data_IF_168475450406
#
_entry.id   IF_168475450406
#
_cell.length_a   1.000
_cell.length_b   1.000
_cell.length_c   1.000
_cell.angle_alpha   90.00
_cell.angle_beta   90.00
_cell.angle_gamma   90.00
#
_symmetry.space_group_name_H-M   'P 1'
#
loop_
_entity.id
_entity.type
_entity.pdbx_description
1 polymer ?
#
# COMPACT_ATOMS: atom_id res chain seq x y z
N UNK A 1 16.19 -87.34 26.00
CA UNK A 1 15.55 -86.18 26.65
C UNK A 1 16.60 -85.08 25.77
N UNK A 2 16.02 -84.50 24.70
CA UNK A 2 17.05 -83.21 23.93
C UNK A 2 15.88 -81.88 23.88
N UNK A 3 16.83 -81.47 24.78
CA UNK A 3 16.21 -79.87 25.39
C UNK A 3 16.20 -78.67 23.63
N UNK A 4 15.26 -78.56 23.01
CA UNK A 4 15.35 -77.67 22.22
C UNK A 4 15.11 -76.15 22.30
N UNK A 5 15.86 -75.12 22.60
CA UNK A 5 16.12 -73.92 22.64
C UNK A 5 15.85 -73.14 21.88
N UNK A 6 14.19 -72.28 21.11
CA UNK A 6 14.21 -72.31 20.20
C UNK A 6 14.58 -70.41 20.23
N UNK A 7 15.13 -69.68 19.29
CA UNK A 7 15.76 -68.23 19.18
C UNK A 7 15.13 -67.55 18.45
N UNK A 8 14.28 -66.51 19.12
CA UNK A 8 13.18 -65.55 18.44
C UNK A 8 14.13 -64.71 17.61
N UNK A 9 14.01 -64.11 16.67
CA UNK A 9 14.62 -63.27 15.71
C UNK A 9 13.48 -61.77 15.41
N UNK A 10 13.55 -60.94 16.71
CA UNK A 10 13.04 -59.83 16.44
C UNK A 10 13.28 -59.27 15.43
N UNK A 11 12.36 -58.66 14.18
CA UNK A 11 12.65 -58.29 12.95
C UNK A 11 12.39 -56.14 13.73
N UNK A 12 12.95 -55.18 13.68
CA UNK A 12 12.79 -54.02 14.07
C UNK A 12 13.02 -53.22 12.61
N UNK A 13 11.55 -53.49 12.34
CA UNK A 13 10.84 -52.52 11.39
C UNK A 13 10.85 -50.90 11.52
N UNK A 14 11.97 -50.63 11.07
CA UNK A 14 11.77 -49.16 11.32
C UNK A 14 11.60 -48.62 9.97
N UNK A 15 10.03 -48.06 10.01
CA UNK A 15 9.27 -47.24 9.34
C UNK A 15 9.97 -46.33 8.91
N UNK A 16 10.28 -46.16 7.11
CA UNK A 16 11.27 -45.09 6.82
C UNK A 16 10.49 -43.39 7.04
N UNK A 17 11.27 -42.54 7.74
CA UNK A 17 10.92 -41.38 7.63
C UNK A 17 10.15 -40.68 6.46
N UNK A 18 8.56 -40.15 6.59
CA UNK A 18 8.37 -39.50 5.31
C UNK A 18 9.17 -38.24 4.93
N UNK A 19 10.02 -38.48 3.87
CA UNK A 19 10.24 -37.49 3.14
C UNK A 19 9.51 -36.36 2.91
N UNK A 20 9.81 -35.10 4.31
CA UNK A 20 9.10 -33.42 3.62
C UNK A 20 9.31 -33.42 2.05
N UNK A 21 7.76 -33.24 2.03
CA UNK A 21 7.77 -32.81 0.31
C UNK A 21 8.24 -30.95 0.17
N UNK A 22 8.69 -31.09 -1.13
CA UNK A 22 9.26 -29.54 -0.89
C UNK A 22 8.52 -28.42 -1.15
N UNK A 23 8.54 -27.32 -0.20
CA UNK A 23 7.67 -26.54 -0.25
C UNK A 23 7.28 -25.62 -1.81
N UNK A 24 6.52 -25.27 -2.08
CA UNK A 24 6.26 -24.74 -3.46
C UNK A 24 6.71 -23.71 -3.42
N UNK A 25 7.42 -22.66 -4.50
CA UNK A 25 8.25 -21.77 -4.45
C UNK A 25 7.96 -20.66 -4.19
N UNK A 26 7.72 -19.69 -3.19
CA UNK A 26 7.12 -18.60 -3.15
C UNK A 26 7.56 -17.42 -4.24
N UNK A 27 6.15 -16.72 -4.53
CA UNK A 27 6.35 -16.54 -5.61
C UNK A 27 5.85 -14.74 -4.99
N UNK A 28 5.15 -14.56 -4.02
CA UNK A 28 4.76 -13.45 -3.28
C UNK A 28 4.94 -13.63 -1.83
N UNK A 29 5.48 -12.01 -1.08
CA UNK A 29 5.67 -11.61 0.16
C UNK A 29 4.55 -10.93 0.84
N UNK A 30 4.24 -10.89 1.55
CA UNK A 30 3.68 -10.16 2.84
C UNK A 30 4.64 -9.36 3.46
N UNK A 31 4.87 -8.15 3.16
CA UNK A 31 5.88 -7.36 3.66
C UNK A 31 5.64 -6.41 4.68
N UNK A 32 5.44 -6.67 5.58
CA UNK A 32 5.07 -5.65 6.80
C UNK A 32 6.78 -5.14 7.84
N UNK A 33 6.13 -4.11 8.67
CA UNK A 33 7.07 -3.79 9.37
C UNK A 33 6.07 -2.63 10.70
N UNK A 34 7.66 -1.57 11.34
CA UNK A 34 6.75 -0.50 11.78
C UNK A 34 7.68 0.51 11.76
N UNK A 35 7.26 1.95 11.78
CA UNK A 35 7.99 2.95 10.88
C UNK A 35 7.03 4.59 11.78
N UNK A 36 7.38 5.27 11.23
CA UNK A 36 6.51 6.33 12.05
C UNK A 36 5.36 6.54 11.55
N UNK A 37 4.42 6.58 12.43
CA UNK A 37 3.03 6.94 12.02
C UNK A 37 2.54 7.75 10.81
N UNK A 38 1.61 7.58 10.47
CA UNK A 38 1.14 7.74 8.92
C UNK A 38 2.29 8.33 7.93
N UNK A 39 3.48 7.42 8.07
CA UNK A 39 4.17 7.38 6.74
C UNK A 39 3.67 7.10 5.79
N UNK A 40 3.98 7.09 4.54
CA UNK A 40 3.92 6.50 3.34
C UNK A 40 4.85 5.83 3.03
N UNK A 41 4.70 4.52 3.03
CA UNK A 41 5.54 3.45 2.88
C UNK A 41 5.28 2.79 1.26
N UNK A 42 6.70 2.78 0.50
CA UNK A 42 6.52 2.66 -1.05
C UNK A 42 7.52 1.79 -1.40
N UNK A 43 7.28 0.39 -2.06
CA UNK A 43 8.40 -0.30 -2.40
C UNK A 43 8.24 0.19 -3.84
N UNK A 44 9.28 0.18 -4.53
CA UNK A 44 9.83 0.60 -5.58
C UNK A 44 10.88 -0.45 -6.21
N UNK A 45 10.17 -1.20 -7.15
CA UNK A 45 11.13 -2.19 -7.95
C UNK A 45 11.92 -1.79 -8.94
N UNK A 46 13.26 -2.67 -9.56
CA UNK A 46 13.78 -2.39 -10.35
C UNK A 46 13.65 -2.07 -11.42
N UNK A 47 12.46 -2.68 -11.89
CA UNK A 47 11.65 -1.92 -13.51
C UNK A 47 10.78 -1.36 -13.27
N UNK A 48 10.65 -0.48 -14.02
CA UNK A 48 9.61 1.02 -14.06
C UNK A 48 8.48 0.27 -13.64
N UNK A 49 7.50 0.84 -12.93
CA UNK A 49 5.87 0.55 -13.18
C UNK A 49 5.15 1.16 -14.14
N UNK A 50 5.22 0.75 -15.25
CA UNK A 50 3.92 1.84 -16.26
C UNK A 50 3.26 3.18 -15.33
N UNK A 51 3.05 4.30 -16.09
CA UNK A 51 1.80 5.00 -15.48
C UNK A 51 0.45 4.47 -15.79
N UNK A 52 -0.53 4.27 -14.80
CA UNK A 52 -1.89 4.29 -15.07
C UNK A 52 -2.39 4.57 -16.25
N UNK A 53 -3.45 4.51 -17.26
CA UNK A 53 -3.82 5.09 -18.42
C UNK A 53 -5.16 6.07 -17.84
N UNK A 54 -4.32 7.11 -18.58
CA UNK A 54 -6.02 8.55 -18.12
C UNK A 54 -5.91 8.86 -16.20
N UNK A 55 -6.82 9.72 -16.08
CA UNK A 55 -6.35 10.41 -15.07
C UNK A 55 -7.47 9.19 -13.98
N UNK A 56 -6.87 8.93 -12.44
CA UNK A 56 -7.49 8.98 -11.85
C UNK A 56 -8.86 9.90 -11.17
N UNK A 57 -10.01 9.13 -10.32
CA UNK A 57 -11.14 10.15 -10.68
C UNK A 57 -11.16 10.00 -9.27
N UNK A 58 -12.24 11.19 -8.42
CA UNK A 58 -12.55 11.23 -7.04
C UNK A 58 -13.67 12.20 -7.49
N UNK A 59 -14.76 11.25 -7.18
CA UNK A 59 -15.76 11.94 -7.86
C UNK A 59 -16.92 12.70 -6.14
N UNK A 60 -17.55 13.69 -6.93
CA UNK A 60 -18.53 13.79 -5.60
C UNK A 60 -20.17 13.67 -6.07
N UNK A 61 -20.63 12.60 -4.72
CA UNK A 61 -21.86 11.90 -5.67
C UNK A 61 -21.98 11.98 -3.55
N UNK A 62 -23.76 12.14 -3.38
CA UNK A 62 -24.74 11.61 -2.32
C UNK A 62 -23.54 12.15 -0.98
N UNK A 63 -23.41 13.66 -1.60
CA UNK A 63 -22.55 14.61 -0.51
C UNK A 63 -21.16 13.71 0.18
N UNK A 64 -20.69 12.83 -0.54
CA UNK A 64 -18.99 12.45 -0.04
C UNK A 64 -18.42 12.38 -1.35
N UNK A 65 -17.29 12.11 -0.84
CA UNK A 65 -16.48 12.34 -2.10
C UNK A 65 -15.88 10.81 -2.31
N UNK A 66 -16.15 10.19 -3.81
CA UNK A 66 -15.87 8.82 -3.87
C UNK A 66 -14.80 8.49 -4.85
N UNK A 67 -13.87 7.72 -4.44
CA UNK A 67 -13.54 6.75 -3.40
C UNK A 67 -12.62 7.88 -1.89
N UNK A 68 -13.50 7.90 -0.79
CA UNK A 68 -13.48 8.47 0.03
C UNK A 68 -11.62 8.24 0.62
N UNK A 69 -11.02 7.24 -0.15
CA UNK A 69 -9.30 7.25 0.10
C UNK A 69 -8.92 7.05 -1.54
N UNK A 70 -7.88 7.85 -2.01
CA UNK A 70 -7.65 7.85 -3.60
C UNK A 70 -6.04 7.91 -3.17
N UNK A 71 -5.58 6.59 -3.74
CA UNK A 71 -4.02 6.37 -3.67
C UNK A 71 -3.81 6.63 -5.38
N UNK A 72 -2.99 7.91 -6.14
CA UNK A 72 -2.37 8.41 -7.21
C UNK A 72 -0.46 8.11 -7.69
N UNK A 73 -0.57 7.87 -8.42
CA UNK A 73 0.74 8.13 -8.80
C UNK A 73 1.24 9.40 -8.95
N UNK A 74 2.63 9.77 -8.64
CA UNK A 74 2.80 10.88 -8.78
C UNK A 74 2.78 11.43 -10.32
N UNK A 75 2.86 12.84 -10.79
CA UNK A 75 2.59 12.87 -12.50
C UNK A 75 1.26 12.74 -13.44
N UNK A 76 0.34 11.71 -12.83
CA UNK A 76 -0.94 10.87 -12.68
C UNK A 76 -1.93 12.21 -12.81
N UNK A 77 -2.67 12.41 -13.53
CA UNK A 77 -3.78 13.44 -13.69
C UNK A 77 -5.22 13.05 -12.46
N UNK A 78 -5.21 13.55 -11.96
CA UNK A 78 -6.77 13.58 -10.66
C UNK A 78 -7.70 13.98 -11.42
N UNK A 79 -8.89 13.75 -11.77
CA UNK A 79 -9.82 14.59 -11.88
C UNK A 79 -10.79 14.39 -10.85
N UNK A 80 -11.86 15.88 -10.32
CA UNK A 80 -12.22 15.97 -9.33
C UNK A 80 -13.54 16.25 -10.26
N UNK A 81 -14.94 14.79 -10.27
CA UNK A 81 -16.05 15.43 -10.75
C UNK A 81 -17.10 15.82 -9.70
N UNK A 82 -17.98 16.49 -10.01
CA UNK A 82 -19.51 16.94 -9.67
C UNK A 82 -20.37 16.05 -10.50
N UNK A 83 -20.89 14.93 -9.87
CA UNK A 83 -21.82 14.23 -10.32
C UNK A 83 -23.51 14.60 -10.05
N UNK A 84 -23.34 15.61 -9.33
CA UNK A 84 -24.57 16.07 -8.84
C UNK A 84 -25.25 17.09 -9.43
N UNK A 85 -26.61 17.16 -8.86
CA UNK A 85 -27.40 18.69 -9.45
C UNK A 85 -26.79 19.55 -8.59
N UNK A 86 -26.23 20.01 -7.66
CA UNK A 86 -25.77 21.01 -6.67
C UNK A 86 -24.64 21.32 -6.44
N UNK A 87 -24.16 22.49 -6.58
CA UNK A 87 -22.62 23.23 -6.50
C UNK A 87 -21.88 22.99 -5.44
N UNK A 88 -20.33 22.34 -5.47
CA UNK A 88 -19.59 21.82 -4.74
C UNK A 88 -18.34 22.89 -4.54
N UNK A 89 -17.21 22.65 -3.49
CA UNK A 89 -15.58 22.86 -4.16
C UNK A 89 -15.04 21.64 -3.82
N UNK A 90 -13.81 21.76 -4.39
CA UNK A 90 -12.79 20.97 -3.75
C UNK A 90 -11.61 22.06 -3.07
N UNK A 91 -11.53 21.78 -1.60
CA UNK A 91 -10.18 22.23 -1.23
C UNK A 91 -9.19 21.35 -0.71
N UNK A 92 -8.22 21.09 -1.20
CA UNK A 92 -7.13 20.31 -0.83
C UNK A 92 -5.85 21.35 -0.33
N UNK A 93 -6.00 20.50 0.91
CA UNK A 93 -4.64 20.95 1.59
C UNK A 93 -3.79 19.96 1.81
N UNK A 94 -2.55 19.91 1.95
CA UNK A 94 -1.50 18.97 1.75
C UNK A 94 -1.11 19.10 3.48
N UNK A 95 -1.12 17.46 4.29
CA UNK A 95 -1.29 17.17 5.58
C UNK A 95 0.22 16.81 5.99
N UNK A 96 0.01 17.92 6.98
CA UNK A 96 1.76 17.98 7.98
C UNK A 96 2.33 19.03 7.86
N UNK A 97 1.80 20.23 6.49
CA UNK A 97 2.59 21.19 6.46
C UNK A 97 1.34 22.38 6.04
N UNK A 98 -0.09 22.55 6.02
CA UNK A 98 -1.06 22.51 6.01
C UNK A 98 -1.44 23.89 5.18
N UNK A 99 -0.65 23.61 4.19
CA UNK A 99 -0.51 24.40 2.74
C UNK A 99 -1.77 23.79 1.95
N UNK A 100 -2.41 24.99 1.63
CA UNK A 100 -3.54 24.73 0.80
C UNK A 100 -2.88 24.42 -1.06
N UNK A 101 -3.05 23.41 -1.56
CA UNK A 101 -2.98 23.41 -2.69
C UNK A 101 -3.29 23.86 -3.94
N UNK A 102 -4.96 23.65 -3.95
CA UNK A 102 -6.30 24.99 -4.13
C UNK A 102 -7.60 24.80 -3.76
N UNK A 103 -8.16 25.91 -3.99
CA UNK A 103 -9.89 25.69 -3.34
C UNK A 103 -10.30 26.10 -5.04
N UNK A 104 -11.32 25.20 -5.61
CA UNK A 104 -12.07 25.21 -6.50
C UNK A 104 -13.39 24.85 -6.47
N UNK A 105 -14.76 25.90 -6.89
CA UNK A 105 -15.77 25.43 -7.31
C UNK A 105 -16.00 24.43 -7.92
N UNK A 106 -16.65 23.62 -8.38
CA UNK A 106 -17.00 22.40 -9.05
C UNK A 106 -18.80 22.72 -8.99
N UNK A 107 -19.47 23.24 -10.71
CA UNK A 107 -20.39 23.27 -10.67
C UNK A 107 -21.17 22.08 -11.22
N UNK A 108 -22.62 21.91 -11.07
CA UNK A 108 -23.51 20.70 -11.54
C UNK A 108 -22.44 19.87 -12.86
N UNK A 109 -22.05 18.76 -12.70
CA UNK A 109 -21.80 17.89 -14.10
C UNK A 109 -20.09 18.78 -14.64
N UNK A 110 -19.68 19.15 -13.39
CA UNK A 110 -18.22 20.09 -13.86
C UNK A 110 -17.11 18.95 -13.40
N UNK A 111 -16.01 18.99 -14.07
CA UNK A 111 -14.78 18.42 -13.30
C UNK A 111 -13.88 19.42 -13.43
N UNK A 112 -12.62 19.35 -12.23
CA UNK A 112 -11.59 19.78 -12.47
C UNK A 112 -10.50 18.59 -12.36
N UNK A 113 -9.12 19.31 -12.80
CA UNK A 113 -7.98 18.28 -13.19
C UNK A 113 -7.04 19.17 -12.35
N UNK A 114 -6.36 17.87 -11.58
CA UNK A 114 -4.92 18.73 -10.87
C UNK A 114 -3.82 17.35 -10.88
N UNK A 115 -2.44 17.67 -11.00
CA UNK A 115 -1.15 16.74 -10.88
C UNK A 115 -0.62 17.08 -9.80
N UNK A 116 -0.43 15.93 -8.85
CA UNK A 116 0.07 16.12 -7.64
C UNK A 116 2.06 15.96 -8.21
N UNK A 117 2.33 16.78 -7.98
CA UNK A 117 3.89 16.31 -8.24
C UNK A 117 4.98 15.91 -7.00
N UNK A 118 4.48 15.93 -5.90
CA UNK A 118 5.61 14.75 -5.09
C UNK A 118 4.62 13.82 -4.41
N UNK A 119 5.27 13.09 -3.65
CA UNK A 119 4.91 12.12 -2.65
C UNK A 119 4.35 13.09 -1.21
N UNK A 120 2.97 12.88 -1.02
CA UNK A 120 2.45 13.30 0.27
C UNK A 120 1.23 12.94 0.17
N UNK A 121 0.49 13.00 1.49
CA UNK A 121 -1.12 12.88 1.68
C UNK A 121 -1.64 14.24 1.95
N UNK A 122 -2.99 14.70 1.28
CA UNK A 122 -3.60 15.43 1.39
C UNK A 122 -5.04 15.71 1.84
N UNK A 123 -5.35 16.23 2.47
CA UNK A 123 -6.64 16.02 3.11
C UNK A 123 -7.67 17.35 1.98
N UNK A 124 -8.66 16.33 1.73
CA UNK A 124 -9.80 16.64 0.59
C UNK A 124 -11.03 17.20 1.51
N UNK A 125 -11.99 17.96 1.27
CA UNK A 125 -12.78 19.28 1.91
C UNK A 125 -13.60 19.60 0.39
N UNK A 126 -15.01 19.62 0.84
CA UNK A 126 -16.04 20.55 0.60
C UNK A 126 -16.14 21.49 1.63
N UNK A 127 -16.16 23.03 1.47
CA UNK A 127 -16.41 23.94 1.95
C UNK A 127 -17.83 24.53 2.39
N UNK A 128 -18.71 23.80 1.35
CA UNK A 128 -20.00 23.89 1.24
C UNK A 128 -20.85 23.06 1.94
N UNK A 129 -20.68 22.06 2.17
CA UNK A 129 -21.35 20.49 2.61
C UNK A 129 -20.29 20.19 3.91
N UNK A 130 -20.74 20.47 5.60
CA UNK A 130 -19.61 19.82 6.78
C UNK A 130 -20.11 18.46 6.58
N UNK A 131 -19.11 17.96 6.65
CA UNK A 131 -18.55 16.69 6.80
C UNK A 131 -18.43 15.69 5.49
N UNK A 132 -18.76 16.50 4.49
CA UNK A 132 -17.62 15.95 3.46
C UNK A 132 -15.76 15.95 3.36
N UNK A 133 -15.49 14.51 3.10
CA UNK A 133 -14.07 15.08 3.41
C UNK A 133 -13.48 13.60 2.82
N UNK A 134 -12.35 13.15 2.43
CA UNK A 134 -11.46 12.52 1.49
C UNK A 134 -10.04 12.54 1.58
N UNK A 135 -9.30 11.20 2.02
CA UNK A 135 -7.70 11.61 1.86
C UNK A 135 -7.24 11.25 0.20
N UNK A 136 -6.19 12.33 -0.09
CA UNK A 136 -5.88 11.67 -1.41
C UNK A 136 -4.40 11.40 -1.44
N UNK A 137 -3.69 10.18 -1.55
CA UNK A 137 -2.55 10.02 -1.41
C UNK A 137 -1.68 9.78 -2.31
N UNK A 138 -0.61 11.09 -2.86
CA UNK A 138 0.41 10.74 -3.99
C UNK A 138 1.63 9.64 -3.71
N UNK A 139 2.25 8.36 -4.45
CA UNK A 139 2.60 8.23 -4.66
C UNK A 139 3.54 7.41 -5.64
N UNK A 140 5.10 7.02 -5.79
CA UNK A 140 5.61 6.54 -6.66
C UNK A 140 5.65 5.40 -7.17
N UNK A 141 5.10 4.44 -6.20
CA UNK A 141 4.98 3.17 -7.10
C UNK A 141 3.69 2.87 -6.97
N UNK A 142 2.55 1.94 -7.51
CA UNK A 142 1.44 1.72 -6.81
C UNK A 142 1.39 0.23 -5.61
N UNK A 143 2.87 -0.28 -5.32
CA UNK A 143 3.16 -0.79 -4.17
C UNK A 143 3.40 -0.33 -3.26
N UNK A 144 2.32 0.87 -2.44
CA UNK A 144 2.14 1.78 -1.12
C UNK A 144 1.44 1.52 -0.58
N UNK A 145 1.34 1.85 1.29
CA UNK A 145 0.24 1.83 2.06
C UNK A 145 0.67 3.47 3.18
N UNK A 146 0.05 3.55 3.47
CA UNK A 146 0.14 4.88 5.09
C UNK A 146 0.33 3.43 6.12
N UNK A 147 0.73 4.12 6.93
CA UNK A 147 1.32 3.14 8.26
C UNK A 147 0.32 3.62 9.30
N UNK A 148 -0.13 3.17 10.03
CA UNK A 148 -1.53 3.37 10.90
C UNK A 148 -1.12 4.02 12.17
N UNK A 149 -2.16 4.35 12.64
CA UNK A 149 -1.88 5.22 14.30
C UNK A 149 -0.24 4.55 15.32
N UNK A 150 -0.60 2.96 14.84
CA UNK A 150 0.68 2.77 15.91
C UNK A 150 1.74 2.28 14.95
N UNK A 151 2.12 3.03 13.70
CA UNK A 151 3.39 2.84 13.02
C UNK A 151 3.57 1.16 12.08
N UNK A 152 1.95 0.32 12.12
CA UNK A 152 2.51 -0.79 11.41
C UNK A 152 2.05 -0.52 10.06
N UNK A 153 2.63 -1.24 9.44
CA UNK A 153 2.09 -1.55 7.78
C UNK A 153 2.01 -2.69 7.13
N UNK A 154 1.36 -2.99 6.20
CA UNK A 154 1.57 -4.42 5.52
C UNK A 154 0.64 -4.14 3.85
N UNK A 155 1.64 -4.26 3.29
CA UNK A 155 1.58 -4.63 1.91
C UNK A 155 1.65 -5.94 1.49
N UNK A 156 0.69 -6.67 0.60
CA UNK A 156 0.06 -7.93 0.19
C UNK A 156 0.91 -7.97 -0.69
N UNK A 157 1.07 -9.07 -1.54
CA UNK A 157 1.18 -10.02 -3.04
C UNK A 157 2.38 -9.48 -3.64
N UNK A 158 3.16 -8.59 -2.52
CA UNK A 158 4.34 -8.24 -3.44
C UNK A 158 5.08 -9.17 -3.89
N UNK A 159 5.61 -9.19 -5.11
CA UNK A 159 6.43 -10.35 -5.53
C UNK A 159 7.67 -10.43 -5.41
N UNK A 160 8.47 -11.56 -5.10
CA UNK A 160 9.93 -11.72 -4.37
C UNK A 160 11.06 -10.97 -5.40
N UNK A 161 11.85 -10.14 -5.03
CA UNK A 161 12.59 -10.04 -5.58
C UNK A 161 13.14 -8.33 -5.17
N UNK A 162 13.72 -7.67 -5.79
CA UNK A 162 14.85 -6.50 -5.21
C UNK A 162 13.91 -5.34 -5.45
N UNK A 163 13.77 -4.49 -3.71
CA UNK A 163 13.18 -3.21 -4.28
C UNK A 163 13.99 -2.17 -3.67
N UNK A 164 13.83 -0.69 -3.41
CA UNK A 164 13.90 0.52 -3.34
C UNK A 164 12.97 0.50 -2.07
N UNK A 165 13.02 0.31 -0.50
CA UNK A 165 11.80 0.51 0.07
C UNK A 165 12.08 2.29 0.31
N UNK A 166 10.95 3.34 0.13
CA UNK A 166 10.98 4.52 0.20
C UNK A 166 9.94 4.61 1.62
N UNK A 167 10.45 5.27 2.65
CA UNK A 167 9.53 6.09 3.56
C UNK A 167 9.82 7.24 3.37
N UNK A 168 8.42 7.93 3.72
CA UNK A 168 7.88 9.51 3.50
C UNK A 168 7.16 9.95 4.63
N UNK A 169 7.66 10.52 5.60
CA UNK A 169 7.04 11.35 6.55
C UNK A 169 7.35 12.48 7.22
N UNK A 170 6.79 13.49 7.83
CA UNK A 170 6.81 14.95 7.62
C UNK A 170 7.72 15.54 6.60
N UNK A 171 7.52 15.90 5.75
CA UNK A 171 8.01 16.09 4.52
C UNK A 171 9.42 15.81 4.25
N UNK A 172 9.85 14.58 4.63
CA UNK A 172 11.54 13.88 4.19
C UNK A 172 11.28 12.54 3.61
N UNK A 173 12.42 12.15 3.05
CA UNK A 173 12.48 10.70 2.21
C UNK A 173 13.43 10.01 3.05
N UNK A 174 13.59 8.85 3.16
CA UNK A 174 14.49 7.74 3.69
C UNK A 174 14.28 6.75 2.71
N UNK A 175 15.37 6.22 1.50
CA UNK A 175 15.32 5.00 1.06
C UNK A 175 16.31 4.16 1.31
N UNK A 176 16.13 2.55 1.64
CA UNK A 176 16.86 1.57 1.53
C UNK A 176 16.78 0.34 0.51
N UNK A 177 17.48 -0.17 0.14
CA UNK A 177 17.25 -1.44 -0.47
C UNK A 177 16.69 -2.62 0.34
N UNK A 178 15.79 -3.23 -0.67
CA UNK A 178 14.99 -4.36 0.15
C UNK A 178 15.25 -6.03 -0.65
N UNK A 179 15.20 -6.82 -0.37
CA UNK A 179 15.06 -8.32 -0.66
C UNK A 179 13.75 -8.66 -0.17
N UNK A 180 13.27 -8.90 -0.97
CA UNK A 180 11.82 -9.71 -0.81
C UNK A 180 11.96 -11.55 -1.46
N UNK A 181 12.12 -11.83 -0.51
CA UNK A 181 12.93 -13.64 -1.06
C UNK A 181 11.79 -14.18 0.03
N UNK A 182 11.21 -14.60 0.59
CA UNK A 182 10.21 -15.05 1.53
C UNK A 182 8.59 -14.60 1.62
N UNK A 183 7.85 -15.64 2.22
CA UNK A 183 6.14 -15.93 1.99
C UNK A 183 5.84 -14.67 3.14
N UNK A 184 6.67 -13.73 3.72
CA UNK A 184 6.46 -12.54 4.69
C UNK A 184 8.34 -12.21 4.83
N UNK A 185 7.93 -10.71 5.00
CA UNK A 185 9.51 -9.67 4.70
C UNK A 185 8.94 -8.96 6.00
N UNK A 186 9.45 -9.03 7.21
CA UNK A 186 9.72 -7.75 8.42
C UNK A 186 10.57 -6.78 7.62
N UNK A 187 10.53 -5.92 7.80
CA UNK A 187 10.97 -4.33 7.77
C UNK A 187 11.42 -3.71 8.95
N UNK A 188 12.44 -3.75 8.91
CA UNK A 188 12.97 -2.43 10.51
C UNK A 188 13.71 -1.52 9.81
N UNK A 189 13.06 -0.23 10.21
CA UNK A 189 13.32 1.04 9.96
C UNK A 189 13.93 1.37 11.29
N UNK A 190 15.67 2.16 11.11
CA UNK A 190 16.20 2.57 12.45
C UNK A 190 15.72 4.00 11.58
N UNK A 191 15.85 4.75 12.89
CA UNK A 191 15.27 6.31 12.89
C UNK A 191 16.51 7.46 12.39
#
# INVERSE_FOLDING_TARGET
MALSIGAACGSNDAAPAAAASPAAPVTTSEVTGTVPRNAIVTLMPAEPVPMPAGPAVMDQYSKTFVPNVLYVRVGQPVEFRNSEDMPHNVTVIRRGSGTEVFNVSTEPQQKYVHTFDRVSQFDVTCDIHPGMQATLIAVQSPLATVAGDDGRFTLSNVKVGSYKLSLTFEGRTVEQPLEVSQARTEVRVSP
#
